data_IF_655547169970
#
_entry.id   IF_655547169970
#
_cell.length_a   1.000
_cell.length_b   1.000
_cell.length_c   1.000
_cell.angle_alpha   90.00
_cell.angle_beta   90.00
_cell.angle_gamma   90.00
#
_symmetry.space_group_name_H-M   'P 1'
#
loop_
_entity.id
_entity.type
_entity.pdbx_description
1 polymer ?
#
# COMPACT_ATOMS: atom_id res chain seq x y z
N UNK A 1 -30.85 1.35 3.61
CA UNK A 1 -29.74 2.29 2.11
C UNK A 1 -29.06 3.20 2.76
N UNK A 2 -29.23 3.63 4.13
CA UNK A 2 -28.46 4.75 4.79
C UNK A 2 -27.17 4.26 5.11
N UNK A 3 -26.86 3.06 5.62
CA UNK A 3 -25.66 2.10 5.94
C UNK A 3 -25.29 1.54 5.60
N UNK A 4 -25.83 1.33 3.98
CA UNK A 4 -24.90 0.71 3.06
C UNK A 4 -23.82 1.63 2.06
N UNK A 5 -24.48 3.00 2.25
CA UNK A 5 -23.73 3.74 1.32
C UNK A 5 -22.65 4.48 2.30
N UNK A 6 -23.13 4.24 4.20
CA UNK A 6 -21.80 4.75 4.95
C UNK A 6 -20.37 3.06 4.39
N UNK A 7 -21.32 2.30 4.67
CA UNK A 7 -19.76 1.29 4.47
C UNK A 7 -19.21 1.68 3.09
N UNK A 8 -19.77 1.67 2.26
CA UNK A 8 -19.20 2.18 1.06
C UNK A 8 -17.97 3.05 0.95
N UNK A 9 -18.65 4.23 1.49
CA UNK A 9 -17.78 5.17 1.64
C UNK A 9 -16.96 4.97 2.76
N UNK A 10 -16.78 4.62 3.74
CA UNK A 10 -15.42 4.32 4.74
C UNK A 10 -14.69 3.26 3.70
N UNK A 11 -15.23 2.27 2.89
CA UNK A 11 -13.90 1.39 2.57
C UNK A 11 -13.72 2.23 1.27
N UNK A 12 -14.04 3.34 0.28
CA UNK A 12 -13.43 4.26 -0.36
C UNK A 12 -12.75 5.20 0.44
N UNK A 13 -12.84 5.81 1.89
CA UNK A 13 -12.02 6.32 2.18
C UNK A 13 -10.50 5.49 2.87
N UNK A 14 -10.80 4.76 3.61
CA UNK A 14 -9.72 3.78 3.73
C UNK A 14 -8.88 3.49 2.30
N UNK A 15 -9.60 3.02 1.54
CA UNK A 15 -8.66 2.70 0.05
C UNK A 15 -7.70 4.17 -0.33
N UNK A 16 -8.17 5.49 -0.45
CA UNK A 16 -7.23 6.46 -0.59
C UNK A 16 -6.42 6.63 0.52
N UNK A 17 -6.45 6.84 1.89
CA UNK A 17 -5.77 6.91 2.88
C UNK A 17 -4.13 6.01 2.39
N UNK A 18 -4.86 4.70 2.30
CA UNK A 18 -3.80 3.64 2.14
C UNK A 18 -2.74 3.75 0.92
N UNK A 19 -3.47 4.40 -0.29
CA UNK A 19 -3.27 4.82 -1.26
C UNK A 19 -2.16 5.91 -1.33
N UNK A 20 -2.49 6.86 -0.15
CA UNK A 20 -1.67 8.44 0.13
C UNK A 20 -0.32 7.96 1.01
N UNK A 21 -0.61 7.25 1.87
CA UNK A 21 0.46 6.48 2.94
C UNK A 21 1.58 5.42 1.96
N UNK A 22 1.25 4.45 1.62
CA UNK A 22 2.08 3.99 -0.13
C UNK A 22 2.80 4.84 -0.37
N UNK A 23 2.14 5.66 -0.79
CA UNK A 23 3.15 6.88 -1.78
C UNK A 23 3.91 7.54 -1.13
N UNK A 24 3.72 8.34 0.02
CA UNK A 24 4.38 8.82 0.81
C UNK A 24 5.92 8.02 1.39
N UNK A 25 5.80 6.85 1.52
CA UNK A 25 6.29 6.14 2.45
C UNK A 25 7.40 5.83 1.30
N UNK A 26 7.09 5.62 -0.24
CA UNK A 26 7.89 5.75 -1.26
C UNK A 26 8.24 7.09 -1.76
N UNK A 27 7.42 7.79 -1.63
CA UNK A 27 8.49 8.87 -1.83
C UNK A 27 10.18 9.16 -0.62
N UNK A 28 9.30 8.87 0.60
CA UNK A 28 10.37 8.96 1.59
C UNK A 28 11.97 8.44 1.25
N UNK A 29 11.62 7.34 0.84
CA UNK A 29 13.04 6.81 0.23
C UNK A 29 13.70 6.69 -1.20
N UNK A 30 13.31 8.00 -1.17
CA UNK A 30 14.17 8.33 -2.83
C UNK A 30 15.65 8.97 -2.34
N UNK A 31 16.46 9.04 -1.29
CA UNK A 31 17.28 9.30 -1.25
C UNK A 31 18.11 7.88 -1.45
N UNK A 32 17.44 6.69 -0.49
CA UNK A 32 18.50 5.91 -0.88
C UNK A 32 18.11 5.06 -2.20
N UNK A 33 17.16 4.82 -3.12
CA UNK A 33 17.69 4.77 -4.51
C UNK A 33 18.61 5.54 -5.12
N UNK A 34 18.48 6.80 -5.12
CA UNK A 34 19.68 7.58 -5.13
C UNK A 34 21.06 7.15 -5.23
N UNK A 35 21.41 7.27 -3.71
CA UNK A 35 22.61 5.99 -3.73
C UNK A 35 22.86 4.38 -4.20
N UNK A 36 21.60 4.02 -4.35
CA UNK A 36 21.80 2.34 -5.28
C UNK A 36 22.33 2.81 -6.27
N UNK A 37 21.37 3.79 -7.06
CA UNK A 37 21.80 3.90 -8.42
C UNK A 37 23.06 4.44 -8.64
N UNK A 38 24.02 5.66 -7.57
CA UNK A 38 24.85 5.74 -7.72
C UNK A 38 26.03 4.48 -7.68
N UNK A 39 25.83 3.29 -6.87
CA UNK A 39 26.13 2.23 -7.02
C UNK A 39 26.62 1.62 -7.81
N UNK A 40 26.03 1.67 -9.15
CA UNK A 40 25.84 0.78 -10.38
C UNK A 40 24.65 0.11 -10.47
N UNK A 41 23.47 0.12 -9.46
CA UNK A 41 22.12 -0.40 -9.58
C UNK A 41 21.52 -0.10 -10.81
N UNK A 42 21.33 -1.07 -11.57
CA UNK A 42 19.91 -1.11 -12.84
C UNK A 42 18.68 -0.46 -12.51
N UNK A 43 18.40 0.82 -13.02
CA UNK A 43 16.98 1.11 -12.41
C UNK A 43 16.08 0.36 -12.70
N UNK A 44 15.86 -1.10 -13.33
CA UNK A 44 14.73 -2.12 -13.26
C UNK A 44 15.30 -3.07 -12.28
N UNK A 45 16.18 -3.11 -11.41
CA UNK A 45 16.44 -3.95 -10.32
C UNK A 45 15.88 -3.26 -9.42
N UNK A 46 15.86 -1.74 -9.19
CA UNK A 46 15.35 -1.28 -8.58
C UNK A 46 13.97 -1.03 -8.12
N UNK A 47 13.52 -0.62 -9.33
CA UNK A 47 11.94 -1.00 -9.80
C UNK A 47 11.54 -2.10 -9.00
N UNK A 48 12.27 -3.31 -9.55
CA UNK A 48 11.31 -4.64 -8.94
C UNK A 48 11.28 -4.94 -7.47
N UNK A 49 12.93 -4.51 -6.71
CA UNK A 49 12.64 -4.24 -5.57
C UNK A 49 11.36 -3.64 -4.71
N UNK A 50 11.61 -2.54 -4.81
CA UNK A 50 10.43 -1.27 -5.06
C UNK A 50 8.96 -2.13 -5.12
N UNK A 51 8.43 -2.71 -5.55
CA UNK A 51 7.15 -3.51 -6.30
C UNK A 51 6.80 -4.90 -5.08
N UNK A 52 8.20 -5.79 -4.89
CA UNK A 52 8.65 -7.00 -4.29
C UNK A 52 8.26 -6.22 -2.59
N UNK A 53 9.18 -5.22 -2.39
CA UNK A 53 8.23 -4.96 -1.11
C UNK A 53 7.33 -4.28 -0.55
N UNK A 54 6.22 -3.49 -1.43
CA UNK A 54 5.13 -3.01 -1.03
C UNK A 54 4.42 -4.21 -1.46
N UNK A 55 4.48 -5.35 -2.24
CA UNK A 55 3.44 -6.45 -2.31
C UNK A 55 4.33 -7.15 -0.69
N UNK A 56 4.82 -7.04 -0.39
CA UNK A 56 5.40 -8.01 1.46
C UNK A 56 4.67 -6.99 1.94
N UNK A 57 4.06 -5.70 2.55
CA UNK A 57 3.98 -4.68 3.40
C UNK A 57 2.18 -4.90 3.13
N UNK A 58 2.09 -5.26 2.10
CA UNK A 58 0.81 -5.36 1.85
C UNK A 58 -0.20 -6.86 2.20
N UNK A 59 0.62 -7.56 1.79
CA UNK A 59 0.45 -8.96 2.37
C UNK A 59 0.35 -9.44 3.87
N UNK A 60 1.44 -8.50 4.54
CA UNK A 60 1.66 -8.72 5.89
C UNK A 60 0.67 -7.85 6.66
N UNK A 61 -0.04 -6.55 6.08
CA UNK A 61 -1.24 -5.55 6.44
C UNK A 61 -2.00 -6.52 6.32
N UNK A 62 -2.88 -7.50 5.32
CA UNK A 62 -4.06 -8.06 5.05
C UNK A 62 -4.06 -9.18 5.66
N UNK A 63 -2.90 -10.17 6.09
CA UNK A 63 -2.79 -11.26 7.29
C UNK A 63 -3.08 -10.80 8.51
N UNK A 64 -2.29 -9.94 8.72
CA UNK A 64 -2.81 -9.07 10.34
C UNK A 64 -4.47 -8.22 10.61
N UNK A 65 -4.59 -7.77 9.28
CA UNK A 65 -6.25 -7.74 9.74
C UNK A 65 -6.94 -8.39 9.50
N UNK A 66 -6.64 -9.51 8.64
CA UNK A 66 -7.84 -10.84 9.08
C UNK A 66 -7.66 -11.74 10.12
N UNK A 67 -6.55 -11.68 10.79
CA UNK A 67 -6.51 -12.27 12.31
C UNK A 67 -7.07 -11.16 13.37
N UNK A 68 -6.90 -9.76 13.35
CA UNK A 68 -7.97 -8.87 13.89
C UNK A 68 -9.46 -9.29 13.73
N UNK A 69 -9.36 -9.34 12.51
CA UNK A 69 -10.96 -9.35 12.20
C UNK A 69 -11.79 -10.63 13.00
N UNK A 70 -11.27 -11.60 12.65
CA UNK A 70 -11.07 -12.90 13.25
C UNK A 70 -11.56 -12.72 14.83
N UNK A 71 -10.30 -12.66 15.31
CA UNK A 71 -10.13 -12.14 17.20
C UNK A 71 -11.28 -11.05 17.70
N UNK A 72 -11.88 -9.87 16.51
CA UNK A 72 -12.58 -9.37 16.98
C UNK A 72 -14.09 -10.17 16.84
N UNK A 73 -14.45 -11.05 15.87
CA UNK A 73 -15.58 -11.90 16.26
C UNK A 73 -16.09 -12.50 16.84
N UNK A 74 -14.19 -13.25 17.55
CA UNK A 74 -14.23 -14.09 18.85
C UNK A 74 -15.04 -13.16 20.28
N UNK A 75 -14.33 -11.78 20.61
CA UNK A 75 -14.80 -11.01 21.51
C UNK A 75 -15.67 -10.58 21.17
N UNK A 76 -16.66 -10.67 20.52
CA UNK A 76 -18.26 -9.83 20.55
C UNK A 76 -19.50 -10.78 20.94
N UNK A 77 -20.02 -10.16 21.77
CA UNK A 77 -21.20 -10.69 22.19
C UNK A 77 -22.35 -11.23 21.59
N UNK A 78 -22.79 -12.38 21.39
CA UNK A 78 -23.60 -13.34 20.29
C UNK A 78 -24.83 -12.35 19.99
N UNK A 79 -25.12 -11.77 20.57
CA UNK A 79 -26.37 -10.42 20.63
C UNK A 79 -26.33 -9.49 19.14
N UNK A 80 -25.20 -9.18 19.01
CA UNK A 80 -24.30 -8.09 17.57
C UNK A 80 -24.67 -8.85 16.46
N UNK A 81 -25.22 -8.35 15.34
CA UNK A 81 -25.60 -9.02 13.95
C UNK A 81 -23.88 -8.58 13.33
N UNK A 82 -23.24 -9.74 13.97
CA UNK A 82 -21.24 -9.47 13.01
C UNK A 82 -21.40 -11.02 12.12
N UNK A 83 -21.72 -11.03 11.12
CA UNK A 83 -21.40 -12.00 9.77
C UNK A 83 -20.39 -11.61 9.54
N UNK A 84 -19.35 -12.50 9.49
CA UNK A 84 -18.59 -12.74 8.53
C UNK A 84 -18.63 -13.51 7.45
N UNK A 85 -18.97 -12.81 6.30
CA UNK A 85 -18.91 -13.14 5.40
C UNK A 85 -17.35 -13.78 4.70
N UNK A 86 -16.95 -15.11 4.44
CA UNK A 86 -15.51 -15.03 4.26
C UNK A 86 -15.48 -14.72 2.48
N UNK A 87 -16.67 -15.24 1.75
CA UNK A 87 -16.17 -14.06 0.02
C UNK A 87 -16.54 -12.85 0.15
N UNK A 88 -16.60 -12.15 1.15
CA UNK A 88 -16.83 -10.49 0.86
C UNK A 88 -15.61 -10.43 1.85
N UNK A 89 -14.67 -10.97 2.89
CA UNK A 89 -13.31 -10.65 3.24
C UNK A 89 -12.28 -10.83 2.21
N UNK A 90 -12.96 -11.86 1.69
CA UNK A 90 -12.01 -11.83 0.60
C UNK A 90 -11.79 -10.87 -0.97
N UNK A 91 -13.07 -10.56 -1.25
CA UNK A 91 -13.26 -9.90 -1.98
C UNK A 91 -12.40 -8.32 -1.54
N UNK A 92 -12.03 -7.93 -0.17
CA UNK A 92 -12.18 -6.85 0.03
C UNK A 92 -10.56 -6.81 0.45
N UNK A 93 -9.91 -7.94 0.59
CA UNK A 93 -8.43 -8.62 0.74
C UNK A 93 -7.64 -8.10 -0.56
N UNK A 94 -8.38 -8.46 -1.76
CA UNK A 94 -8.00 -8.75 -3.05
C UNK A 94 -7.96 -7.07 -3.34
N UNK A 95 -8.89 -6.53 -3.07
CA UNK A 95 -9.15 -4.92 -3.47
C UNK A 95 -7.82 -4.31 -2.76
N UNK A 96 -7.92 -4.52 -1.52
CA UNK A 96 -6.78 -4.26 -0.58
C UNK A 96 -5.25 -3.96 -1.42
N UNK A 97 -4.96 -5.19 -1.82
CA UNK A 97 -3.58 -5.74 -2.33
C UNK A 97 -3.44 -5.04 -3.82
N UNK A 98 -4.88 -5.37 -4.14
CA UNK A 98 -4.78 -4.34 -5.90
C UNK A 98 -4.32 -2.99 -5.58
N UNK A 99 -5.02 -2.03 -5.18
CA UNK A 99 -4.68 -0.89 -4.56
C UNK A 99 -3.65 -0.44 -4.29
N UNK A 100 -2.86 -1.18 -3.11
CA UNK A 100 -1.20 -1.14 -2.98
C UNK A 100 -0.21 -0.83 -3.79
N UNK A 101 -0.80 -2.59 -4.67
CA UNK A 101 0.59 -2.69 -6.16
C UNK A 101 0.06 -1.36 -7.39
N UNK A 102 -0.94 -1.10 -7.43
CA UNK A 102 -1.39 0.09 -8.27
C UNK A 102 -1.24 1.40 -7.61
N UNK A 103 -0.91 1.72 -6.17
CA UNK A 103 -0.29 3.18 -5.65
C UNK A 103 0.92 2.81 -5.55
N UNK A 104 2.09 1.74 -5.45
CA UNK A 104 3.18 1.64 -5.15
C UNK A 104 3.11 1.62 -6.92
N UNK A 105 3.05 1.35 -8.20
CA UNK A 105 3.32 0.89 -9.35
C UNK A 105 3.18 2.64 -10.02
N UNK A 106 2.49 3.77 -9.66
CA UNK A 106 1.93 4.66 -9.88
C UNK A 106 2.83 5.76 -9.11
N UNK A 107 3.60 5.41 -7.77
CA UNK A 107 4.86 5.71 -7.12
C UNK A 107 5.77 5.64 -7.66
N UNK A 108 6.33 4.33 -8.46
CA UNK A 108 7.54 3.82 -9.26
C UNK A 108 7.43 4.84 -10.37
N UNK A 109 6.58 4.75 -11.05
CA UNK A 109 6.43 5.74 -12.61
C UNK A 109 6.44 7.13 -12.26
N UNK A 110 6.61 7.96 -11.14
CA UNK A 110 7.04 9.49 -10.83
C UNK A 110 8.37 9.17 -10.23
N UNK A 111 8.82 8.16 -9.11
CA UNK A 111 10.67 7.89 -8.91
C UNK A 111 11.11 7.59 -9.92
N UNK A 112 10.94 6.93 -10.72
CA UNK A 112 11.60 6.38 -12.29
C UNK A 112 11.58 7.97 -12.89
N UNK A 113 10.66 8.84 -13.06
CA UNK A 113 11.13 9.97 -13.66
C UNK A 113 11.71 11.19 -12.60
N UNK A 114 12.42 10.68 -11.79
CA UNK A 114 13.63 11.49 -11.37
C UNK A 114 14.58 11.53 -11.59
N UNK A 115 15.48 12.04 -11.70
CA UNK A 115 16.40 12.43 -12.70
C UNK A 115 17.53 11.96 -11.64
N UNK A 116 18.40 10.97 -11.47
CA UNK A 116 19.83 11.23 -10.51
C UNK A 116 20.55 12.09 -9.92
N UNK A 117 20.97 12.28 -11.34
CA UNK A 117 21.45 13.76 -11.62
C UNK A 117 21.18 15.34 -10.37
N UNK A 118 19.61 14.93 -9.65
CA UNK A 118 19.45 15.97 -9.25
C UNK A 118 19.59 15.89 -7.69
N UNK A 119 19.67 13.99 -7.53
CA UNK A 119 19.38 13.75 -6.15
C UNK A 119 20.93 13.60 -5.73
N UNK A 120 22.27 13.65 -6.60
CA UNK A 120 23.48 13.42 -5.85
C UNK A 120 24.30 14.78 -5.91
N UNK A 121 23.93 15.86 -6.34
CA UNK A 121 24.83 16.95 -7.00
C UNK A 121 24.16 17.83 -7.70
N UNK A 122 23.34 18.97 -7.50
CA UNK A 122 22.73 19.86 -8.73
C UNK A 122 22.24 21.31 -8.05
N UNK A 123 22.87 21.59 -6.51
CA UNK A 123 22.78 22.83 -6.47
C UNK A 123 24.14 23.60 -6.30
N UNK A 124 24.20 23.58 -7.37
CA UNK A 124 25.90 24.84 -7.97
C UNK A 124 25.51 25.77 -8.97
N UNK A 125 24.07 26.38 -8.67
CA UNK A 125 23.88 27.64 -8.99
C UNK A 125 22.65 27.86 -7.73
#
# INVERSE_FOLDING_TARGET
>A
MPITMVGWLLVAITAVIIGVFFFVINMQKKQEFGVMKAIGTSTAKISCTIVSQVFLIAALGAAIACGLATAMSAALPVSMPFHLVPAQVAVVLVAFVAISILSSLASVARVARIDPAKVIGGDFQ
#
